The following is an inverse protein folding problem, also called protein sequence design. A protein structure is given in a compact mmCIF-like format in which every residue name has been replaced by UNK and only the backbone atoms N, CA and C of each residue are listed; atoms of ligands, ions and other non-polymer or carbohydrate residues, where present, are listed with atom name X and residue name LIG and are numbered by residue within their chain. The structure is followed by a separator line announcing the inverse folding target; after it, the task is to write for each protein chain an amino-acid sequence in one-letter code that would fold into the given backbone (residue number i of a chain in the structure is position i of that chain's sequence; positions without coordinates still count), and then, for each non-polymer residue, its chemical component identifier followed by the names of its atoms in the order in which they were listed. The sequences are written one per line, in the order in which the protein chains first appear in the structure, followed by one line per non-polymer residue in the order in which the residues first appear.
data_IF_423471716017
#
_entry.id   IF_423471716017
#
_cell.length_a   1.000
_cell.length_b   1.000
_cell.length_c   1.000
_cell.angle_alpha   90.00
_cell.angle_beta   90.00
_cell.angle_gamma   90.00
#
_symmetry.space_group_name_H-M   'P 1'
#
loop_
_entity.id
_entity.type
_entity.pdbx_description
1 polymer ?
#
# COMPACT_ATOMS: atom_id res chain seq x y z
N UNK A 1 0.32 10.57 -17.29
CA UNK A 1 -0.43 9.16 -16.94
C UNK A 1 -1.38 8.41 -16.79
N UNK A 2 -1.53 7.84 -18.09
CA UNK A 2 -3.11 7.39 -18.49
C UNK A 2 -3.77 5.75 -17.64
N UNK A 3 -4.78 6.07 -16.59
CA UNK A 3 -5.09 5.79 -15.87
C UNK A 3 -5.56 4.65 -17.09
N UNK A 4 -5.60 2.98 -16.52
CA UNK A 4 -5.54 1.80 -17.34
C UNK A 4 -7.44 1.93 -17.35
N UNK A 5 -7.78 2.02 -18.37
CA UNK A 5 -9.58 1.67 -18.73
C UNK A 5 -10.36 0.53 -18.13
N UNK A 6 -9.58 -0.79 -17.58
CA UNK A 6 -10.46 -1.18 -16.71
C UNK A 6 -10.31 -1.02 -15.23
N UNK A 7 -9.39 -0.44 -14.56
CA UNK A 7 -9.99 0.46 -13.90
C UNK A 7 -10.63 1.66 -12.99
N UNK A 8 -10.61 2.47 -14.54
CA UNK A 8 -12.19 3.40 -14.63
C UNK A 8 -13.71 2.85 -14.78
N UNK A 9 -13.31 1.14 -15.61
CA UNK A 9 -14.80 0.86 -15.00
C UNK A 9 -15.05 0.18 -13.70
N UNK A 10 -14.16 -0.47 -12.91
CA UNK A 10 -14.49 -0.94 -12.10
C UNK A 10 -14.54 -0.05 -10.60
N UNK A 11 -14.15 0.73 -10.98
CA UNK A 11 -14.25 2.09 -9.85
C UNK A 11 -15.62 2.38 -10.30
N UNK A 12 -15.66 2.86 -11.22
CA UNK A 12 -17.01 3.80 -11.67
C UNK A 12 -17.97 2.49 -11.42
N UNK A 13 -17.76 1.32 -11.50
CA UNK A 13 -19.16 0.02 -11.16
C UNK A 13 -19.75 0.23 -9.49
N UNK A 14 -18.28 0.38 -8.93
CA UNK A 14 -18.29 0.47 -7.61
C UNK A 14 -18.93 2.05 -6.81
N UNK A 15 -19.01 2.86 -7.50
CA UNK A 15 -19.60 4.41 -7.46
C UNK A 15 -21.39 3.79 -7.66
N UNK A 16 -21.08 3.27 -8.59
CA UNK A 16 -22.66 3.12 -9.01
C UNK A 16 -23.67 2.09 -8.27
N UNK A 17 -22.95 1.22 -7.63
CA UNK A 17 -23.40 0.33 -6.86
C UNK A 17 -23.51 0.84 -5.39
N UNK A 18 -22.90 1.90 -5.02
CA UNK A 18 -22.77 2.55 -3.69
C UNK A 18 -24.07 3.25 -3.74
N UNK A 19 -24.53 3.62 -5.20
CA UNK A 19 -25.50 4.71 -4.97
C UNK A 19 -26.51 4.08 -5.18
N UNK A 20 -26.39 3.51 -6.11
CA UNK A 20 -27.66 2.41 -5.89
C UNK A 20 -28.43 1.99 -4.55
N UNK A 21 -27.06 1.68 -3.60
CA UNK A 21 -27.69 1.04 -2.23
C UNK A 21 -28.21 2.06 -1.28
N UNK A 22 -28.04 3.55 -2.01
CA UNK A 22 -28.89 4.62 -1.08
C UNK A 22 -27.30 5.02 -0.04
N UNK A 23 -26.09 4.58 -0.44
CA UNK A 23 -25.04 4.88 0.74
C UNK A 23 -24.46 6.52 0.46
N UNK A 24 -24.48 7.50 1.32
CA UNK A 24 -24.03 8.42 1.07
C UNK A 24 -22.78 8.90 1.40
N UNK A 25 -21.90 7.42 2.58
CA UNK A 25 -20.40 7.70 2.58
C UNK A 25 -19.98 6.23 2.73
N UNK A 26 -18.75 6.09 1.50
CA UNK A 26 -18.53 4.39 1.71
C UNK A 26 -16.56 4.86 1.57
N UNK A 27 -16.01 4.01 1.39
CA UNK A 27 -14.59 3.70 1.69
C UNK A 27 -14.31 3.59 0.30
N UNK A 28 -13.03 4.54 -0.59
CA UNK A 28 -12.59 4.16 -1.52
C UNK A 28 -11.08 3.84 -1.90
N UNK A 29 -10.72 3.81 -0.87
CA UNK A 29 -8.87 3.83 -0.55
C UNK A 29 -8.83 3.29 0.96
N UNK A 30 -8.22 1.69 0.97
CA UNK A 30 -8.03 1.50 2.30
C UNK A 30 -6.59 1.82 2.59
N UNK A 31 -6.03 2.48 3.53
CA UNK A 31 -4.61 2.68 4.42
C UNK A 31 -4.02 1.53 4.69
N UNK A 32 -3.39 0.64 4.21
CA UNK A 32 -3.30 -0.50 5.07
C UNK A 32 -1.58 -0.12 5.35
N UNK A 33 -1.32 -0.57 6.77
CA UNK A 33 -0.10 -0.11 7.14
C UNK A 33 0.41 -1.59 8.20
N UNK A 34 0.86 -2.93 7.42
CA UNK A 34 1.15 -3.66 7.94
C UNK A 34 2.21 -4.05 8.56
N UNK A 35 3.08 -2.90 9.34
CA UNK A 35 4.23 -2.38 9.97
C UNK A 35 4.70 -1.09 10.01
N UNK A 36 4.85 -0.25 10.71
CA UNK A 36 5.77 0.31 10.94
C UNK A 36 7.08 1.11 10.91
N UNK A 37 7.78 -0.65 10.92
CA UNK A 37 9.41 -0.28 11.05
C UNK A 37 9.76 0.42 9.49
N UNK A 38 10.81 1.28 9.81
CA UNK A 38 11.46 1.14 8.21
C UNK A 38 12.91 1.15 7.93
N UNK A 39 13.42 1.22 7.00
CA UNK A 39 15.15 1.25 6.86
C UNK A 39 15.71 2.44 6.70
N UNK A 40 14.74 3.28 6.97
CA UNK A 40 15.39 4.72 6.69
C UNK A 40 14.60 5.69 8.28
N UNK A 41 15.46 6.61 8.45
CA UNK A 41 14.62 7.94 9.38
C UNK A 41 14.59 9.44 8.53
N UNK A 42 13.90 9.49 7.50
CA UNK A 42 13.30 10.51 6.97
C UNK A 42 13.13 11.66 8.27
N UNK A 43 13.31 12.51 7.82
CA UNK A 43 13.10 14.21 8.21
C UNK A 43 11.76 14.10 8.49
N UNK A 44 11.01 14.48 9.18
CA UNK A 44 9.57 14.82 9.38
C UNK A 44 8.86 13.44 9.24
N UNK A 45 9.38 12.41 9.36
CA UNK A 45 8.54 11.23 9.30
C UNK A 45 8.47 10.91 11.00
N UNK A 46 7.05 10.95 11.17
CA UNK A 46 6.60 10.55 12.62
C UNK A 46 6.59 9.39 12.69
N UNK A 47 6.62 8.59 12.09
CA UNK A 47 6.65 6.87 12.01
C UNK A 47 7.95 5.72 13.17
N UNK A 48 9.23 7.19 13.23
CA UNK A 48 10.72 6.49 13.59
C UNK A 48 10.80 6.82 14.84
N UNK A 49 9.88 7.69 15.67
CA UNK A 49 9.55 8.26 16.97
C UNK A 49 8.73 7.17 17.70
N UNK A 50 8.06 6.19 17.14
CA UNK A 50 7.26 5.42 17.65
C UNK A 50 8.04 4.16 18.41
N UNK A 51 7.71 3.65 19.83
CA UNK A 51 8.68 3.16 20.58
C UNK A 51 8.98 1.68 20.05
N UNK A 52 9.87 1.12 20.47
CA UNK A 52 10.31 -0.54 19.38
C UNK A 52 9.34 -1.58 19.78
N UNK A 53 8.49 -1.46 20.78
CA UNK A 53 7.60 -2.38 20.83
C UNK A 53 6.50 -2.23 19.77
N UNK A 54 6.14 -1.21 19.16
CA UNK A 54 4.89 -0.70 18.31
C UNK A 54 5.80 -1.04 16.87
N UNK A 55 6.93 0.27 16.75
CA UNK A 55 8.02 -0.64 15.75
C UNK A 55 7.42 -2.02 14.99
N UNK A 56 8.30 -3.26 16.12
CA UNK A 56 7.69 -4.45 15.85
C UNK A 56 6.68 -5.63 15.28
N UNK A 57 5.83 -4.38 15.65
CA UNK A 57 4.37 -4.83 15.69
C UNK A 57 4.24 -5.00 13.90
N UNK A 58 3.64 -6.77 13.70
CA UNK A 58 3.14 -6.62 12.27
C UNK A 58 2.44 -7.06 12.24
N UNK A 59 1.05 -7.19 10.81
CA UNK A 59 -0.13 -7.94 10.94
C UNK A 59 0.17 -8.65 10.17
N UNK A 60 -0.42 -9.96 10.32
CA UNK A 60 -0.42 -11.23 9.65
C UNK A 60 -1.26 -10.79 7.95
N UNK A 61 -1.18 -11.86 7.84
CA UNK A 61 -1.76 -11.99 6.05
C UNK A 61 -3.09 -11.81 6.09
N UNK A 62 -3.49 -12.90 7.02
CA UNK A 62 -4.78 -12.60 7.07
C UNK A 62 -5.51 -11.59 7.93
N UNK A 63 -5.00 -11.00 8.66
CA UNK A 63 -5.90 -9.74 9.27
C UNK A 63 -5.42 -8.75 8.13
N UNK A 64 -4.29 -8.62 7.48
CA UNK A 64 -4.54 -7.69 5.94
C UNK A 64 -5.44 -8.14 5.13
N UNK A 65 -5.79 -9.24 5.07
CA UNK A 65 -6.91 -9.69 4.02
C UNK A 65 -8.45 -9.54 4.84
N UNK A 66 -8.27 -9.50 6.09
CA UNK A 66 -10.00 -9.07 6.92
C UNK A 66 -9.92 -7.75 6.77
N UNK A 67 -8.72 -6.86 6.96
CA UNK A 67 -9.35 -6.12 6.88
C UNK A 67 -9.85 -5.09 5.49
N UNK A 68 -9.17 -5.82 4.74
CA UNK A 68 -9.31 -5.35 3.12
C UNK A 68 -10.89 -5.56 2.74
N UNK A 69 -11.41 -7.06 3.26
CA UNK A 69 -12.57 -7.51 3.04
C UNK A 69 -13.94 -6.41 4.06
N UNK A 70 -13.36 -6.16 5.03
CA UNK A 70 -14.03 -5.65 5.88
C UNK A 70 -14.16 -3.87 5.80
N UNK A 71 -13.65 -3.27 5.30
CA UNK A 71 -13.62 -1.77 4.23
C UNK A 71 -14.28 -2.25 3.32
N UNK A 72 -13.94 -3.19 2.02
CA UNK A 72 -14.73 -3.07 0.83
C UNK A 72 -14.01 -1.97 -0.29
N UNK A 73 -13.61 -1.23 -0.08
CA UNK A 73 -12.64 -0.41 -0.46
C UNK A 73 -12.00 -1.11 -2.26
N UNK A 74 -12.07 -0.35 -3.04
CA UNK A 74 -11.80 -1.04 -4.29
C UNK A 74 -10.14 -0.93 -4.36
N UNK A 75 -9.79 -0.15 -3.79
CA UNK A 75 -8.11 0.30 -3.83
C UNK A 75 -7.46 0.08 -2.38
N UNK A 76 -6.44 -0.51 -2.21
CA UNK A 76 -5.99 -0.63 -1.10
C UNK A 76 -4.17 0.04 -1.22
N UNK A 77 -3.99 1.11 -0.35
CA UNK A 77 -2.54 1.55 -0.46
C UNK A 77 -1.59 1.14 0.67
N UNK A 78 -0.67 0.41 0.63
CA UNK A 78 0.26 -0.34 1.67
C UNK A 78 1.69 0.97 1.76
N UNK A 79 1.40 1.70 2.56
CA UNK A 79 2.38 3.32 3.01
C UNK A 79 3.16 2.31 4.03
N UNK A 80 2.72 1.77 5.27
CA UNK A 80 3.54 1.09 6.27
C UNK A 80 4.94 2.49 6.52
N UNK A 81 5.69 1.58 7.69
CA UNK A 81 7.02 2.29 7.09
C UNK A 81 7.77 1.96 6.03
N UNK A 82 8.41 0.81 6.00
CA UNK A 82 9.47 0.17 4.55
C UNK A 82 8.10 -1.45 4.98
N UNK A 83 7.51 -0.95 3.03
CA UNK A 83 6.63 -2.31 3.34
C UNK A 83 7.10 -3.43 3.06
N UNK A 84 8.34 -3.72 2.03
CA UNK A 84 9.35 -4.53 1.55
C UNK A 84 10.26 -5.05 2.57
N UNK A 85 10.03 -4.51 3.99
CA UNK A 85 10.59 -5.23 5.14
C UNK A 85 9.89 -6.21 5.83
N UNK A 86 8.45 -6.05 5.45
CA UNK A 86 7.68 -7.47 5.87
C UNK A 86 8.05 -8.61 5.49
N UNK A 87 7.71 -9.59 6.17
CA UNK A 87 8.33 -10.73 5.47
C UNK A 87 7.04 -11.36 4.53
N UNK A 88 6.09 -11.69 4.75
CA UNK A 88 5.21 -11.94 3.47
C UNK A 88 4.22 -10.89 2.76
N UNK A 89 4.97 -10.04 2.73
CA UNK A 89 4.47 -8.67 1.84
C UNK A 89 4.09 -9.37 0.50
N UNK A 90 4.84 -10.14 0.17
CA UNK A 90 4.42 -11.09 -1.30
C UNK A 90 3.14 -11.84 -1.05
N UNK A 91 2.31 -12.45 0.06
CA UNK A 91 1.01 -13.10 0.18
C UNK A 91 0.46 -11.76 0.59
N UNK A 92 0.70 -10.68 1.01
CA UNK A 92 -0.42 -10.02 1.20
C UNK A 92 -0.71 -9.42 0.20
N UNK A 93 0.11 -9.11 -0.89
CA UNK A 93 0.01 -8.02 -2.33
C UNK A 93 -1.16 -9.42 -3.12
N UNK A 94 -0.36 -10.57 -3.11
CA UNK A 94 -1.21 -11.72 -4.07
C UNK A 94 -2.44 -12.16 -3.55
N UNK A 95 -2.84 -11.85 -1.93
CA UNK A 95 -4.03 -11.93 -1.84
C UNK A 95 -5.16 -11.16 -2.07
N UNK A 96 -4.75 -9.97 -1.74
CA UNK A 96 -5.31 -8.30 -2.40
C UNK A 96 -5.46 -8.24 -3.84
N UNK A 97 -4.56 -9.24 -4.29
CA UNK A 97 -4.89 -8.94 -6.44
C UNK A 97 -5.61 -9.81 -6.38
N UNK A 98 -5.85 -11.28 -5.69
CA UNK A 98 -6.79 -12.00 -6.17
C UNK A 98 -8.17 -12.20 -5.90
N UNK A 99 -8.38 -10.87 -4.76
CA UNK A 99 -9.64 -10.17 -4.65
C UNK A 99 -9.99 -8.91 -5.26
N UNK A 100 -9.25 -9.17 -6.38
CA UNK A 100 -9.71 -7.67 -7.27
C UNK A 100 -9.65 -6.36 -6.95
N UNK A 101 -8.53 -6.14 -5.96
CA UNK A 101 -8.27 -4.74 -5.23
C UNK A 101 -7.25 -4.49 -6.47
N UNK A 102 -7.08 -3.09 -6.46
CA UNK A 102 -5.98 -2.42 -6.86
C UNK A 102 -4.88 -1.60 -5.83
N UNK A 103 -3.95 -2.42 -5.66
CA UNK A 103 -2.89 -2.24 -4.79
C UNK A 103 -1.34 -1.18 -5.24
N UNK A 104 -1.29 -0.18 -4.27
CA UNK A 104 -0.13 0.41 -4.13
C UNK A 104 0.84 0.01 -3.08
N UNK A 105 1.70 -0.04 -3.35
CA UNK A 105 2.85 -0.30 -2.36
C UNK A 105 3.77 0.87 -2.54
N UNK A 106 3.95 1.32 -1.48
CA UNK A 106 4.14 2.32 -1.54
C UNK A 106 5.82 2.82 -0.62
N UNK A 107 6.67 2.68 -1.27
CA UNK A 107 8.27 2.21 -1.37
C UNK A 107 9.09 3.48 -1.34
N UNK A 108 9.89 2.65 -0.82
CA UNK A 108 11.27 3.72 -0.60
C UNK A 108 12.57 3.35 -2.08
N UNK A 109 11.95 2.29 -2.29
CA UNK A 109 12.64 1.22 -3.69
C UNK A 109 13.94 1.02 -3.03
N UNK A 110 14.43 0.78 -1.85
CA UNK A 110 16.04 0.42 -1.09
C UNK A 110 16.60 -0.94 -1.35
N UNK A 111 14.97 -1.65 -1.20
CA UNK A 111 15.10 -2.98 -0.91
C UNK A 111 14.15 -3.64 -2.35
N UNK A 112 13.46 -2.22 -3.16
CA UNK A 112 12.92 -3.46 -4.73
C UNK A 112 13.45 -4.31 -5.46
N UNK A 113 14.34 -3.63 -6.11
CA UNK A 113 15.04 -4.79 -6.64
C UNK A 113 15.16 -6.11 -6.11
N UNK A 114 15.67 -6.58 -4.90
CA UNK A 114 16.11 -7.55 -4.00
C UNK A 114 14.60 -8.75 -3.87
N UNK A 115 13.61 -7.75 -3.90
CA UNK A 115 12.24 -8.32 -3.73
C UNK A 115 11.31 -7.86 -5.03
N UNK A 116 11.61 -8.14 -5.91
CA UNK A 116 10.83 -7.85 -6.74
C UNK A 116 10.14 -9.41 -7.53
N UNK A 117 11.02 -10.09 -6.94
CA UNK A 117 10.66 -11.61 -7.77
C UNK A 117 9.75 -12.26 -6.63
N UNK A 118 9.01 -11.64 -5.93
CA UNK A 118 8.10 -11.61 -4.62
C UNK A 118 6.91 -11.32 -5.33
N UNK A 119 6.52 -10.52 -6.52
CA UNK A 119 5.70 -9.96 -6.90
C UNK A 119 5.17 -10.79 -8.93
N UNK A 120 4.11 -11.14 -8.47
CA UNK A 120 4.05 -11.54 -10.39
C UNK A 120 3.48 -9.88 -10.73
N UNK A 121 3.06 -9.87 -11.62
CA UNK A 121 2.97 -8.75 -13.19
C UNK A 121 1.37 -8.96 -12.96
N UNK A 122 1.04 -7.78 -12.59
CA UNK A 122 -0.71 -7.82 -12.70
C UNK A 122 -1.06 -6.48 -12.64
N UNK A 123 -2.43 -5.79 -13.93
CA UNK A 123 -2.92 -4.88 -14.02
C UNK A 123 -3.91 -4.39 -12.39
N UNK A 124 -3.76 -4.97 -11.22
CA UNK A 124 -3.76 -4.57 -9.97
C UNK A 124 -2.50 -4.16 -8.77
N UNK A 125 -1.82 -4.23 -9.54
CA UNK A 125 -0.15 -4.28 -8.73
C UNK A 125 0.28 -3.03 -9.11
N UNK A 126 0.48 -1.67 -8.63
CA UNK A 126 1.46 -0.72 -8.42
C UNK A 126 2.46 -0.04 -7.51
N UNK A 127 3.43 -0.21 -7.69
CA UNK A 127 4.40 0.36 -7.05
C UNK A 127 4.38 1.59 -6.95
N UNK A 128 3.92 2.63 -5.86
CA UNK A 128 4.53 4.04 -5.37
C UNK A 128 6.04 4.45 -5.09
N UNK A 129 6.71 4.57 -5.79
CA UNK A 129 8.31 5.32 -5.41
C UNK A 129 8.29 6.70 -4.84
N UNK A 130 8.69 6.30 -3.29
CA UNK A 130 8.88 8.26 -2.45
C UNK A 130 10.64 8.56 -3.40
N UNK A 131 10.38 10.04 -3.90
CA UNK A 131 11.34 10.72 -4.31
C UNK A 131 10.83 12.45 -4.25
N UNK A 132 12.02 12.71 -3.18
CA UNK A 132 11.74 14.14 -2.65
C UNK A 132 12.17 15.12 -3.97
N UNK A 133 12.47 14.96 -4.38
CA UNK A 133 13.14 15.81 -5.42
C UNK A 133 14.57 15.19 -6.21
N UNK A 134 15.60 16.06 -6.34
CA UNK A 134 16.84 15.73 -7.14
C UNK A 134 17.48 14.95 -6.44
N UNK A 135 18.50 14.51 -6.10
CA UNK A 135 19.87 13.73 -5.73
C UNK A 135 19.68 14.45 -3.88
N UNK A 136 20.48 15.59 -4.41
CA UNK A 136 21.21 16.56 -2.70
C UNK A 136 19.76 16.70 -2.22
N UNK A 137 18.32 16.59 -2.64
CA UNK A 137 17.37 17.27 -1.82
C UNK A 137 16.83 15.83 -1.36
N UNK A 138 16.79 15.09 -2.38
CA UNK A 138 16.60 13.41 -1.45
C UNK A 138 17.42 12.62 -0.36
N UNK A 139 18.25 13.12 -0.82
CA UNK A 139 19.32 12.27 0.16
C UNK A 139 18.89 13.17 1.61
N UNK A 140 19.41 14.37 1.53
CA UNK A 140 18.82 15.65 2.82
C UNK A 140 17.33 14.82 3.55
N UNK A 141 16.47 14.47 2.70
CA UNK A 141 15.35 14.32 2.87
C UNK A 141 15.00 12.59 3.90
N UNK A 142 15.46 11.96 3.45
CA UNK A 142 15.61 10.27 3.29
C UNK A 142 16.60 9.88 4.58
N UNK A 143 17.48 10.40 4.80
CA UNK A 143 19.07 9.88 5.92
C UNK A 143 18.44 9.87 6.91
#
# INVERSE_FOLDING_TARGET
MTIPFHKEIRIGGYLLKQKLLGRKRFPLVLMLEPLFRCNLACAGCGKIDYPDAILNRRMTVQECLDAADECGAPMVAIPGGEPLIHREIGEIVAGLVARKKFVSLCTNALLLEKKLHLFKPSPYLFFSVHLDGLREHHDKAVS
#
